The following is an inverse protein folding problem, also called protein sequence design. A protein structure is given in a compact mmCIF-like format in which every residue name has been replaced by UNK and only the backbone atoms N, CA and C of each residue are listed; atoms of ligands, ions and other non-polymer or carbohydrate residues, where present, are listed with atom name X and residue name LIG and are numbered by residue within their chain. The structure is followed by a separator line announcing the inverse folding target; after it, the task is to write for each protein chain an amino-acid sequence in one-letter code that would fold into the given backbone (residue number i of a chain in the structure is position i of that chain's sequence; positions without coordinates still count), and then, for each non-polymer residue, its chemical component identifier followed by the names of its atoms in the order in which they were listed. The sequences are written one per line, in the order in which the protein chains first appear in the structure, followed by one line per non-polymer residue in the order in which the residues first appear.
data_IF_426416546932
#
_entry.id   IF_426416546932
#
_cell.length_a   1.000
_cell.length_b   1.000
_cell.length_c   1.000
_cell.angle_alpha   90.00
_cell.angle_beta   90.00
_cell.angle_gamma   90.00
#
_symmetry.space_group_name_H-M   'P 1'
#
loop_
_entity.id
_entity.type
_entity.pdbx_description
1 polymer ?
#
# COMPACT_ATOMS: atom_id res chain seq x y z
N UNK A 1 4.29 -13.06 1.58
CA UNK A 1 4.55 -12.14 -0.22
C UNK A 1 5.65 -13.19 -0.55
N UNK A 2 6.93 -13.44 -0.45
CA UNK A 2 7.42 -14.48 -1.60
C UNK A 2 7.03 -15.67 -2.04
N UNK A 3 6.14 -16.42 -1.62
CA UNK A 3 6.25 -17.54 -2.28
C UNK A 3 4.49 -17.19 -3.30
N UNK A 4 4.04 -16.15 -2.75
CA UNK A 4 2.89 -15.71 -3.68
C UNK A 4 3.16 -15.01 -5.36
N UNK A 5 4.59 -13.76 -5.11
CA UNK A 5 5.48 -13.44 -5.62
C UNK A 5 6.08 -14.33 -6.95
N UNK A 6 6.34 -15.27 -6.13
CA UNK A 6 7.09 -16.62 -6.88
C UNK A 6 5.84 -17.67 -7.54
N UNK A 7 5.28 -17.36 -7.67
CA UNK A 7 3.84 -18.15 -8.38
C UNK A 7 3.74 -17.38 -9.30
N UNK A 8 3.72 -16.05 -9.22
CA UNK A 8 3.29 -15.04 -11.07
C UNK A 8 2.27 -14.34 -10.01
N UNK A 9 1.94 -13.84 -9.27
CA UNK A 9 1.21 -12.85 -8.70
C UNK A 9 1.47 -11.22 -9.06
N UNK A 10 0.98 -10.43 -9.83
CA UNK A 10 1.62 -9.12 -9.79
C UNK A 10 1.30 -8.40 -8.74
N UNK A 11 0.25 -8.75 -8.08
CA UNK A 11 -0.15 -7.60 -6.89
C UNK A 11 -0.87 -8.40 -5.68
N UNK A 12 0.03 -8.13 -4.61
CA UNK A 12 -0.31 -8.64 -3.60
C UNK A 12 -0.91 -7.57 -2.35
N UNK A 13 -2.16 -7.77 -1.85
CA UNK A 13 -2.65 -6.95 -0.83
C UNK A 13 -3.45 -7.75 0.32
N UNK A 14 -2.49 -7.44 1.53
CA UNK A 14 -2.79 -8.08 2.74
C UNK A 14 -3.37 -6.82 3.27
N UNK A 15 -4.04 -7.59 4.58
CA UNK A 15 -5.36 -6.86 5.59
C UNK A 15 -4.80 -7.34 6.83
N UNK A 16 -5.84 -7.08 7.74
CA UNK A 16 -5.81 -7.49 9.39
C UNK A 16 -4.52 -7.34 10.54
N UNK A 17 -4.02 -6.37 9.68
CA UNK A 17 -2.34 -5.95 10.32
C UNK A 17 -2.92 -4.81 11.53
N UNK A 18 -4.36 -4.79 11.53
CA UNK A 18 -4.65 -3.05 12.06
C UNK A 18 -3.75 -1.90 12.29
N UNK A 19 -2.94 -1.97 11.66
CA UNK A 19 -1.52 -0.90 11.63
C UNK A 19 -1.25 -0.89 10.28
N UNK A 20 -1.07 0.75 9.84
CA UNK A 20 -0.33 1.17 8.64
C UNK A 20 0.81 0.49 8.02
N UNK A 21 1.38 -0.23 7.32
CA UNK A 21 2.16 -1.23 6.76
C UNK A 21 2.69 -0.61 5.57
N UNK A 22 3.87 -0.76 4.90
CA UNK A 22 4.58 -0.08 3.69
C UNK A 22 3.95 -1.18 2.70
N UNK A 23 4.04 -0.51 1.87
CA UNK A 23 4.09 -0.74 0.03
C UNK A 23 5.04 -0.62 -0.92
N UNK A 24 5.53 -1.78 -1.70
CA UNK A 24 6.68 -1.30 -2.62
C UNK A 24 6.30 -1.91 -3.69
N UNK A 25 7.76 -2.52 -3.76
CA UNK A 25 8.02 -3.88 -5.10
C UNK A 25 9.03 -5.15 -4.27
N UNK A 26 8.07 -5.93 -4.53
CA UNK A 26 9.26 -7.24 -4.44
C UNK A 26 9.77 -7.93 -6.21
N UNK A 27 10.74 -7.42 -6.34
CA UNK A 27 11.01 -7.60 -7.55
C UNK A 27 9.61 -7.30 -8.69
N UNK A 28 8.91 -7.88 -9.28
CA UNK A 28 7.80 -7.39 -10.07
C UNK A 28 6.67 -7.67 -9.62
N UNK A 29 6.90 -8.34 -8.43
CA UNK A 29 5.57 -7.86 -7.45
C UNK A 29 4.81 -6.72 -6.69
N UNK A 30 4.04 -6.12 -6.97
CA UNK A 30 3.61 -4.71 -6.04
C UNK A 30 2.96 -5.55 -5.11
N UNK A 31 3.61 -5.04 -3.99
CA UNK A 31 3.14 -5.64 -1.93
C UNK A 31 2.66 -4.73 -1.61
N UNK A 32 1.53 -5.06 -0.94
CA UNK A 32 0.95 -3.85 0.04
C UNK A 32 0.23 -4.44 1.53
N UNK A 33 1.27 -4.48 2.50
CA UNK A 33 0.99 -5.61 3.23
C UNK A 33 -0.13 -4.90 4.48
N UNK A 34 -0.99 -3.44 4.39
CA UNK A 34 -1.69 -3.71 5.34
C UNK A 34 -2.43 -1.83 5.61
N UNK A 35 -3.56 -1.16 5.68
CA UNK A 35 -3.67 -0.06 5.77
C UNK A 35 -4.32 0.30 6.70
N UNK A 36 -4.14 -0.73 7.85
CA UNK A 36 -4.67 -0.42 8.77
C UNK A 36 -5.89 -0.03 8.96
N UNK A 37 -6.34 0.35 10.41
CA UNK A 37 -7.93 0.50 11.04
C UNK A 37 -9.11 1.20 9.56
N UNK A 38 -9.63 1.03 9.16
CA UNK A 38 -10.69 1.97 8.42
C UNK A 38 -11.85 2.51 8.90
N UNK A 39 -12.84 1.80 9.35
CA UNK A 39 -13.68 2.26 10.31
C UNK A 39 -13.48 1.23 11.83
N UNK A 40 -13.26 2.11 12.94
CA UNK A 40 -12.93 1.35 14.04
C UNK A 40 -13.23 2.28 15.20
N UNK A 41 -13.98 1.64 16.03
CA UNK A 41 -14.35 2.52 17.35
C UNK A 41 -13.58 1.77 18.93
N UNK A 42 -13.07 1.36 18.40
CA UNK A 42 -12.26 0.40 19.63
C UNK A 42 -11.05 0.98 19.79
N UNK A 43 -10.65 0.69 21.13
CA UNK A 43 -9.05 0.87 21.49
C UNK A 43 -7.90 0.62 20.61
N UNK A 44 -7.06 1.39 20.49
CA UNK A 44 -6.02 0.62 18.73
C UNK A 44 -5.06 1.14 19.81
N UNK A 45 -3.95 1.06 18.90
CA UNK A 45 -2.28 1.01 19.12
C UNK A 45 -1.75 2.05 18.28
N UNK A 46 -2.58 2.20 17.20
CA UNK A 46 -2.83 3.27 15.78
C UNK A 46 -3.96 3.75 15.45
N UNK A 47 -4.08 4.92 14.80
CA UNK A 47 -5.20 5.71 13.77
C UNK A 47 -5.00 5.54 12.48
N UNK A 48 -3.44 5.77 12.45
CA UNK A 48 -2.90 6.08 10.74
C UNK A 48 -3.61 4.99 10.03
N UNK A 49 -4.11 5.55 8.95
CA UNK A 49 -5.02 4.79 7.31
C UNK A 49 -4.80 5.32 6.59
N UNK A 50 -5.38 5.01 5.27
CA UNK A 50 -5.73 5.43 4.26
C UNK A 50 -6.31 4.51 3.14
N UNK A 51 -6.39 4.98 1.93
CA UNK A 51 -7.09 4.19 0.53
C UNK A 51 -5.41 4.24 -0.31
N UNK A 52 -5.32 3.07 -0.53
CA UNK A 52 -4.51 2.90 -1.74
C UNK A 52 -4.97 2.39 -2.62
N UNK A 53 -5.16 4.12 -3.56
CA UNK A 53 -5.35 3.76 -5.24
C UNK A 53 -4.49 2.96 -5.88
N UNK A 54 -4.84 1.59 -6.57
CA UNK A 54 -4.03 0.87 -7.63
C UNK A 54 -4.87 1.05 -9.09
N UNK A 55 -4.28 1.58 -9.94
CA UNK A 55 -4.25 2.11 -11.39
C UNK A 55 -3.74 0.73 -12.38
N UNK A 56 -3.99 -0.14 -12.77
CA UNK A 56 -4.13 -0.88 -14.07
C UNK A 56 -4.03 -0.48 -15.04
N UNK A 57 -3.10 -0.04 -16.00
CA UNK A 57 -2.83 0.04 -17.50
C UNK A 57 -2.58 -0.91 -18.87
N UNK A 58 -3.16 -0.84 -19.84
CA UNK A 58 -2.73 -1.66 -20.68
C UNK A 58 -1.18 -1.96 -21.04
N UNK A 59 -1.14 -0.48 -21.39
CA UNK A 59 0.43 -0.73 -21.78
C UNK A 59 1.44 -0.10 -20.84
N UNK A 60 1.14 0.64 -19.49
CA UNK A 60 2.16 0.98 -18.86
C UNK A 60 2.21 0.85 -17.28
N UNK A 61 3.26 0.90 -16.43
CA UNK A 61 3.54 0.53 -15.40
C UNK A 61 2.05 0.86 -14.32
N UNK A 62 1.81 -0.03 -13.24
CA UNK A 62 1.30 -0.04 -12.13
C UNK A 62 1.29 1.11 -11.88
N UNK A 63 0.35 2.09 -11.55
CA UNK A 63 0.58 3.47 -10.71
C UNK A 63 -0.12 3.13 -9.09
N UNK A 64 0.38 3.38 -8.13
CA UNK A 64 0.10 3.65 -6.89
C UNK A 64 0.29 5.01 -6.18
N UNK A 65 -1.40 5.12 -5.82
CA UNK A 65 -1.60 6.82 -5.12
C UNK A 65 -1.86 5.85 -3.58
N UNK A 66 -1.16 6.59 -2.31
CA UNK A 66 -1.78 6.63 -1.25
C UNK A 66 -2.83 7.53 -1.06
N UNK A 67 -3.95 7.75 -0.53
CA UNK A 67 -4.48 8.54 0.16
C UNK A 67 -4.44 8.69 1.65
N UNK A 68 -3.96 9.72 2.30
CA UNK A 68 -3.65 9.37 4.18
C UNK A 68 -5.25 9.67 4.74
N UNK A 69 -5.59 9.36 5.55
CA UNK A 69 -6.37 9.45 6.12
C UNK A 69 -6.32 9.18 7.53
N UNK A 70 -6.77 9.32 8.92
CA UNK A 70 -6.99 8.87 10.55
C UNK A 70 -8.17 8.84 11.17
N UNK A 71 -8.41 7.59 11.73
CA UNK A 71 -9.72 7.45 12.63
C UNK A 71 -9.96 7.91 13.09
N UNK A 72 -10.83 8.61 13.32
CA UNK A 72 -11.16 9.84 14.10
C UNK A 72 -11.76 9.02 15.57
N UNK A 73 -12.15 9.58 16.41
CA UNK A 73 -12.63 8.83 17.90
C UNK A 73 -13.99 8.57 17.79
N UNK A 74 -14.94 8.69 17.08
CA UNK A 74 -16.44 8.45 16.64
C UNK A 74 -15.92 6.85 15.29
N UNK A 75 -14.51 6.70 14.81
CA UNK A 75 -14.14 5.31 14.32
C UNK A 75 -14.34 5.87 12.86
N UNK A 76 -14.90 6.95 12.03
CA UNK A 76 -14.95 6.69 10.60
C UNK A 76 -13.39 7.69 10.44
N UNK A 77 -12.88 7.21 9.32
CA UNK A 77 -11.85 7.43 8.58
C UNK A 77 -12.44 8.96 7.91
N UNK A 78 -11.60 9.92 8.64
CA UNK A 78 -11.08 11.34 8.02
C UNK A 78 -9.69 11.55 7.54
N UNK A 79 -9.74 11.86 5.86
CA UNK A 79 -8.77 12.41 5.09
C UNK A 79 -8.05 13.43 5.55
N UNK A 80 -6.80 12.92 6.19
CA UNK A 80 -5.43 14.50 6.49
C UNK A 80 -5.37 15.15 5.38
N UNK A 81 -5.40 16.39 6.14
CA UNK A 81 -5.39 17.21 5.37
C UNK A 81 -3.44 18.39 5.28
N UNK A 82 -3.58 19.12 4.51
CA UNK A 82 -2.31 20.38 4.70
C UNK A 82 -1.11 19.40 5.83
N UNK A 83 -0.59 19.98 6.91
CA UNK A 83 0.28 19.54 7.58
C UNK A 83 0.22 18.48 7.90
N UNK A 84 -0.50 17.44 8.73
CA UNK A 84 -0.72 15.87 8.48
C UNK A 84 -0.73 15.25 7.14
N UNK A 85 -1.66 15.27 6.65
CA UNK A 85 -0.95 15.00 4.84
C UNK A 85 0.50 14.45 4.59
N UNK A 86 1.23 15.77 4.79
CA UNK A 86 2.45 16.30 4.40
C UNK A 86 3.68 14.79 5.00
N UNK A 87 2.97 15.21 6.81
CA UNK A 87 3.80 13.82 7.30
C UNK A 87 2.84 12.43 6.97
N UNK A 88 2.07 12.51 7.01
CA UNK A 88 0.88 10.93 6.51
C UNK A 88 1.91 10.20 4.94
N UNK A 89 2.36 11.42 3.58
CA UNK A 89 2.53 11.09 2.97
C UNK A 89 4.25 10.72 3.00
N UNK A 90 5.00 11.45 4.12
CA UNK A 90 6.51 11.44 4.46
C UNK A 90 6.41 9.98 4.72
N UNK A 91 5.87 9.61 6.02
CA UNK A 91 5.57 8.53 6.48
C UNK A 91 5.43 7.30 5.86
N UNK A 92 4.61 7.36 5.18
CA UNK A 92 4.43 5.96 4.47
C UNK A 92 5.23 5.32 3.38
N UNK A 93 5.84 6.11 2.48
CA UNK A 93 7.22 5.45 2.34
C UNK A 93 8.41 5.02 2.85
N UNK A 94 8.30 5.76 4.26
CA UNK A 94 9.44 5.12 4.97
C UNK A 94 9.22 3.56 5.51
N UNK A 95 7.80 3.36 5.61
CA UNK A 95 7.67 1.88 6.26
C UNK A 95 8.23 1.23 5.33
N UNK A 96 8.11 1.29 3.78
CA UNK A 96 8.35 0.65 2.76
C UNK A 96 9.73 -0.34 2.90
N UNK A 97 11.10 0.44 3.70
CA UNK A 97 12.28 0.44 3.72
C UNK A 97 12.56 -0.97 5.17
N UNK A 98 11.38 -0.58 5.84
CA UNK A 98 11.23 -1.86 6.93
C UNK A 98 10.68 -3.25 6.47
N UNK A 99 10.08 -3.34 5.22
CA UNK A 99 9.44 -4.37 4.84
C UNK A 99 10.03 -4.72 3.81
N UNK A 100 11.40 -4.27 3.37
CA UNK A 100 12.77 -4.99 2.22
C UNK A 100 11.99 -4.59 1.17
N UNK A 101 11.24 -3.69 0.99
CA UNK A 101 10.17 -3.65 -0.61
C UNK A 101 11.11 -2.05 -1.17
N UNK A 102 11.36 -2.32 -2.41
CA UNK A 102 12.05 -1.32 -3.22
C UNK A 102 10.77 -0.65 -3.64
N UNK A 103 11.12 1.25 -4.44
CA UNK A 103 10.26 2.55 -4.42
C UNK A 103 9.66 1.79 -6.05
N UNK A 104 10.62 1.21 -6.79
CA UNK A 104 10.06 1.04 -8.05
C UNK A 104 10.30 -0.72 -8.46
N UNK A 105 10.42 -1.34 -9.55
CA UNK A 105 10.06 -2.45 -9.96
C UNK A 105 11.68 -2.86 -10.64
N UNK A 106 12.54 -3.98 -10.46
CA UNK A 106 13.53 -4.04 -11.75
C UNK A 106 13.56 -3.30 -13.00
N UNK A 107 14.48 -2.72 -13.44
CA UNK A 107 14.18 -2.09 -15.22
C UNK A 107 13.98 -3.52 -16.06
N UNK A 108 13.15 -3.71 -17.35
CA UNK A 108 12.60 -4.53 -17.73
C UNK A 108 11.19 -5.07 -17.81
N UNK A 109 10.24 -4.73 -19.10
CA UNK A 109 8.95 -4.81 -19.33
C UNK A 109 8.26 -5.86 -18.27
N UNK A 110 7.70 -5.83 -17.56
CA UNK A 110 6.62 -6.82 -17.45
C UNK A 110 5.44 -6.64 -18.60
N UNK A 111 5.79 -7.74 -19.82
CA UNK A 111 5.25 -7.84 -20.54
C UNK A 111 4.06 -9.05 -20.10
N UNK A 112 2.93 -8.45 -20.05
CA UNK A 112 1.46 -9.31 -19.85
C UNK A 112 1.77 -10.45 -20.66
N UNK A 113 1.84 -11.82 -20.09
CA UNK A 113 2.07 -12.45 -20.77
C UNK A 113 0.30 -13.05 -21.52
N UNK A 114 0.20 -12.72 -22.33
CA UNK A 114 -1.17 -13.06 -22.93
C UNK A 114 -1.13 -14.78 -22.76
N UNK A 115 -2.38 -14.85 -22.14
CA UNK A 115 -3.02 -16.16 -21.68
C UNK A 115 -3.47 -16.62 -22.97
N UNK A 116 -2.98 -17.85 -23.79
CA UNK A 116 -3.66 -17.94 -25.15
C UNK A 116 -5.13 -18.92 -24.86
#
# INVERSE_FOLDING_TARGET
APKLAAAGASIIIGAHAHMLQGSGWLGHTFVAYGMGNFLWWKNSYSTATGVLKLTLHPHAPLTARFVPAVVSGTGQPIVDQGAAARRALAHYPSLRTCAGLSASPPAGAITPTSAG
#
